data_IF_872266766488
#
_entry.id   IF_872266766488
#
_cell.length_a   1.000
_cell.length_b   1.000
_cell.length_c   1.000
_cell.angle_alpha   90.00
_cell.angle_beta   90.00
_cell.angle_gamma   90.00
#
_symmetry.space_group_name_H-M   'P 1'
#
loop_
_entity.id
_entity.type
_entity.pdbx_description
1 polymer ?
#
# COMPACT_ATOMS: atom_id res chain seq x y z
N UNK A 1 11.27 -12.72 3.50
CA UNK A 1 10.32 -13.50 4.51
C UNK A 1 9.16 -12.98 4.06
N UNK A 2 8.40 -14.41 2.94
CA UNK A 2 6.96 -13.95 2.62
C UNK A 2 5.91 -13.75 3.70
N UNK A 3 4.81 -13.19 3.85
CA UNK A 3 3.49 -13.39 4.36
C UNK A 3 3.21 -14.57 5.26
N UNK A 4 3.01 -15.72 4.02
CA UNK A 4 2.84 -17.10 4.29
C UNK A 4 3.93 -17.90 4.91
N UNK A 5 5.26 -17.48 4.68
CA UNK A 5 6.16 -18.33 5.67
C UNK A 5 6.36 -17.95 7.01
N UNK A 6 6.04 -16.55 6.97
CA UNK A 6 5.92 -16.09 8.56
C UNK A 6 4.71 -16.27 9.77
N UNK A 7 3.76 -16.78 8.42
CA UNK A 7 2.33 -16.81 9.49
C UNK A 7 2.31 -18.73 9.73
N UNK A 8 2.77 -19.34 9.01
CA UNK A 8 3.34 -20.76 9.03
C UNK A 8 4.23 -20.85 9.85
N UNK A 9 5.04 -20.23 10.37
CA UNK A 9 6.14 -20.17 11.30
C UNK A 9 5.45 -20.24 12.52
N UNK A 10 4.56 -18.85 12.68
CA UNK A 10 3.70 -18.82 13.75
C UNK A 10 3.06 -19.24 14.09
N UNK A 11 2.03 -19.64 13.61
CA UNK A 11 0.83 -20.68 13.87
C UNK A 11 1.63 -22.26 13.91
N UNK A 12 3.32 -22.77 13.47
CA UNK A 12 3.60 -23.85 14.35
C UNK A 12 4.20 -23.70 15.47
N UNK A 13 4.77 -22.51 15.97
CA UNK A 13 5.18 -21.78 17.21
C UNK A 13 4.00 -22.27 18.06
N UNK A 14 2.87 -21.44 18.06
CA UNK A 14 1.82 -21.53 18.65
C UNK A 14 1.82 -23.04 19.02
N UNK A 15 0.90 -23.77 18.07
CA UNK A 15 0.76 -25.04 17.55
C UNK A 15 1.48 -26.00 18.98
N UNK A 16 3.24 -25.86 18.83
CA UNK A 16 3.72 -26.58 19.78
C UNK A 16 3.98 -26.00 20.77
N UNK A 17 3.64 -24.71 21.23
CA UNK A 17 3.50 -24.12 22.54
C UNK A 17 2.34 -24.61 23.28
N UNK A 18 1.13 -24.65 22.51
CA UNK A 18 0.04 -25.16 23.58
C UNK A 18 0.25 -26.67 23.45
N UNK A 19 0.84 -27.62 22.42
CA UNK A 19 1.26 -29.02 22.63
C UNK A 19 2.16 -29.22 24.22
N UNK A 20 2.90 -28.32 24.18
CA UNK A 20 3.89 -28.27 25.08
C UNK A 20 2.93 -27.98 26.57
N UNK A 21 2.06 -26.38 26.75
CA UNK A 21 1.67 -26.54 27.89
C UNK A 21 0.37 -27.44 28.21
N UNK A 22 0.01 -28.14 27.11
CA UNK A 22 -0.81 -29.12 27.58
C UNK A 22 -0.47 -30.68 28.04
N UNK A 23 0.80 -30.78 27.25
CA UNK A 23 1.95 -31.53 27.91
C UNK A 23 1.86 -31.49 29.72
N UNK A 24 2.15 -30.37 29.64
CA UNK A 24 2.83 -29.56 31.21
C UNK A 24 1.59 -29.59 31.95
N UNK A 25 0.38 -29.04 31.87
CA UNK A 25 -0.94 -29.54 32.41
C UNK A 25 -1.30 -30.98 32.99
N UNK A 26 -1.39 -31.91 31.84
CA UNK A 26 -1.32 -33.11 32.08
C UNK A 26 -0.28 -33.80 33.26
N UNK A 27 0.94 -33.30 32.87
CA UNK A 27 2.37 -33.86 34.02
C UNK A 27 1.86 -33.27 34.94
N UNK A 28 1.57 -32.19 35.47
CA UNK A 28 0.77 -31.33 36.44
C UNK A 28 0.30 -32.80 37.36
N UNK A 29 -1.13 -33.11 36.59
CA UNK A 29 -2.33 -33.28 37.48
C UNK A 29 -2.15 -35.03 37.67
N UNK A 30 -0.63 -35.62 37.13
CA UNK A 30 -0.36 -36.91 36.76
C UNK A 30 -0.37 -38.01 38.30
N UNK A 31 -0.51 -37.00 39.26
CA UNK A 31 -0.13 -37.35 40.63
C UNK A 31 -1.91 -38.10 41.34
N UNK A 32 -3.20 -37.31 40.81
CA UNK A 32 -4.38 -36.81 40.51
C UNK A 32 -4.94 -37.77 39.36
N UNK A 33 -4.49 -38.95 39.05
CA UNK A 33 -5.31 -39.84 37.82
C UNK A 33 -5.19 -41.52 38.17
N UNK A 34 -6.42 -41.80 38.59
CA UNK A 34 -6.32 -43.02 39.49
C UNK A 34 -6.09 -43.73 38.09
N UNK A 35 -5.06 -44.92 38.62
CA UNK A 35 -4.66 -45.89 37.28
C UNK A 35 -3.73 -45.79 36.85
N UNK A 36 -2.38 -44.46 36.92
CA UNK A 36 -1.32 -44.94 35.52
C UNK A 36 -0.14 -45.13 36.45
N UNK A 37 0.67 -45.87 35.38
CA UNK A 37 1.87 -46.76 36.04
C UNK A 37 3.15 -45.92 37.16
N UNK A 38 3.43 -46.44 37.80
CA UNK A 38 4.45 -45.22 39.06
C UNK A 38 5.67 -44.80 37.86
N UNK A 39 5.87 -45.66 36.91
CA UNK A 39 7.14 -44.97 35.97
C UNK A 39 6.88 -44.43 35.13
N UNK A 40 5.52 -43.94 34.80
CA UNK A 40 4.87 -42.87 33.99
C UNK A 40 4.94 -41.82 34.37
N UNK A 41 4.35 -41.20 35.65
CA UNK A 41 4.35 -40.72 36.93
C UNK A 41 5.41 -39.87 37.02
N UNK A 42 6.37 -40.29 37.87
CA UNK A 42 7.97 -40.12 37.72
C UNK A 42 8.24 -38.98 36.53
N UNK A 43 8.09 -39.81 35.43
CA UNK A 43 8.90 -38.95 33.98
C UNK A 43 7.90 -38.44 33.50
N UNK A 44 6.84 -38.07 33.90
CA UNK A 44 6.02 -36.86 33.69
C UNK A 44 6.80 -35.65 34.03
N UNK A 45 6.34 -35.77 35.81
CA UNK A 45 7.25 -35.07 37.13
C UNK A 45 8.59 -34.60 36.82
N UNK A 46 9.45 -35.41 36.22
CA UNK A 46 10.89 -34.79 36.28
C UNK A 46 11.17 -33.98 34.98
N UNK A 47 10.30 -34.31 34.06
CA UNK A 47 9.94 -33.20 32.63
C UNK A 47 9.62 -32.14 33.16
N UNK A 48 8.02 -32.21 34.00
CA UNK A 48 7.57 -30.39 34.32
C UNK A 48 8.67 -29.93 35.07
N UNK A 49 9.35 -30.54 35.84
CA UNK A 49 10.34 -29.99 36.66
C UNK A 49 11.95 -29.08 35.72
N UNK A 50 12.07 -30.42 34.71
CA UNK A 50 13.07 -29.95 33.91
C UNK A 50 12.59 -28.49 32.99
N UNK A 51 11.42 -28.57 32.64
CA UNK A 51 10.70 -27.43 31.67
C UNK A 51 10.29 -26.09 32.59
N UNK A 52 9.85 -26.61 33.99
CA UNK A 52 9.95 -25.41 34.77
C UNK A 52 11.15 -24.67 35.27
N UNK A 53 12.00 -25.34 35.11
CA UNK A 53 13.37 -24.59 35.60
C UNK A 53 14.15 -23.89 34.20
N UNK A 54 13.62 -24.49 33.11
CA UNK A 54 14.61 -24.19 31.73
C UNK A 54 13.15 -23.01 31.15
N UNK A 55 11.83 -22.94 32.10
CA UNK A 55 10.85 -21.87 31.28
C UNK A 55 11.48 -21.04 31.22
N UNK A 56 12.47 -20.05 32.27
CA UNK A 56 12.63 -18.49 31.80
C UNK A 56 13.69 -18.54 30.45
N UNK A 57 14.45 -19.46 30.20
CA UNK A 57 15.47 -19.87 29.02
C UNK A 57 14.84 -20.09 27.92
N UNK A 58 13.66 -20.63 27.78
CA UNK A 58 12.86 -20.95 26.88
C UNK A 58 12.21 -19.69 26.38
N UNK A 59 11.74 -19.03 27.47
CA UNK A 59 10.84 -17.86 27.28
C UNK A 59 11.80 -16.75 26.52
N UNK A 60 12.97 -16.52 26.87
CA UNK A 60 13.89 -15.70 26.57
C UNK A 60 14.42 -16.21 25.11
N UNK A 61 14.73 -17.48 24.76
CA UNK A 61 15.15 -17.48 23.69
C UNK A 61 14.08 -17.19 22.18
N UNK A 62 12.83 -17.72 22.87
CA UNK A 62 11.27 -17.69 21.87
C UNK A 62 10.73 -16.34 21.92
N UNK A 63 10.92 -15.34 22.99
CA UNK A 63 11.01 -13.76 22.98
C UNK A 63 11.85 -13.00 21.95
N UNK A 64 13.24 -13.83 21.79
CA UNK A 64 14.46 -13.23 21.16
C UNK A 64 14.15 -13.75 19.90
N UNK A 65 14.15 -14.64 19.42
CA UNK A 65 13.48 -15.76 18.18
C UNK A 65 12.48 -14.60 17.16
N UNK A 66 11.22 -14.68 18.13
CA UNK A 66 10.08 -13.75 17.58
C UNK A 66 10.96 -12.25 17.13
N UNK A 67 11.10 -11.86 18.68
CA UNK A 67 12.07 -10.59 17.96
C UNK A 67 12.51 -10.30 16.24
N UNK A 68 13.36 -11.31 16.38
CA UNK A 68 14.58 -11.27 15.33
C UNK A 68 13.77 -11.43 13.53
N UNK A 69 12.69 -12.52 14.35
CA UNK A 69 11.66 -12.55 12.42
C UNK A 69 10.48 -11.68 12.34
N UNK A 70 10.65 -10.87 13.44
CA UNK A 70 9.46 -9.50 13.32
C UNK A 70 10.26 -8.04 13.24
N UNK A 71 11.51 -8.39 13.42
CA UNK A 71 12.70 -7.38 12.47
C UNK A 71 13.15 -7.52 11.54
N UNK A 72 13.39 -8.85 10.82
CA UNK A 72 13.70 -8.85 9.56
C UNK A 72 12.61 -8.95 8.82
N UNK A 73 10.93 -9.07 9.56
CA UNK A 73 10.00 -8.91 8.28
C UNK A 73 9.63 -6.78 8.26
N UNK A 74 9.92 -6.23 9.67
CA UNK A 74 9.87 -5.25 9.26
C UNK A 74 11.01 -4.26 8.62
N UNK A 75 12.35 -5.08 8.51
CA UNK A 75 13.56 -4.28 7.52
C UNK A 75 12.62 -4.67 6.19
N UNK A 76 12.41 -5.46 5.69
CA UNK A 76 11.41 -6.48 4.48
C UNK A 76 10.84 -5.37 3.59
N UNK A 77 9.79 -5.31 4.84
CA UNK A 77 8.27 -4.39 4.28
C UNK A 77 9.05 -2.71 4.29
N UNK A 78 9.88 -2.19 4.80
CA UNK A 78 10.79 -1.32 4.49
C UNK A 78 11.45 -0.61 2.83
N UNK A 79 12.03 -1.93 2.87
CA UNK A 79 12.87 -2.24 1.30
C UNK A 79 11.64 -1.98 0.65
N UNK A 80 10.39 -2.94 0.47
CA UNK A 80 9.14 -2.70 -0.49
C UNK A 80 8.76 -1.49 -0.35
N UNK A 81 8.34 -0.83 0.82
CA UNK A 81 7.81 0.29 0.79
C UNK A 81 9.07 1.64 -0.01
N UNK A 82 10.23 1.46 -0.66
CA UNK A 82 11.35 2.42 -0.98
C UNK A 82 11.03 2.19 -2.00
N UNK A 83 11.09 0.42 -2.31
CA UNK A 83 11.22 0.28 -4.02
C UNK A 83 9.66 0.83 -4.60
N UNK A 84 8.52 1.02 -3.69
CA UNK A 84 7.28 1.04 -4.13
C UNK A 84 7.27 2.91 -4.98
N UNK A 85 8.36 3.48 -3.81
CA UNK A 85 7.98 5.14 -4.09
C UNK A 85 9.72 5.09 -5.36
N UNK A 86 10.15 4.08 -5.44
CA UNK A 86 11.33 3.82 -6.62
C UNK A 86 10.58 4.17 -7.87
N UNK A 87 9.52 2.88 -7.66
CA UNK A 87 8.56 2.60 -9.09
C UNK A 87 7.76 3.47 -9.52
N UNK A 88 7.06 3.93 -8.04
CA UNK A 88 5.59 5.52 -8.57
C UNK A 88 6.75 6.38 -9.48
N UNK A 89 7.92 7.09 -8.73
CA UNK A 89 8.61 8.01 -9.48
C UNK A 89 9.18 7.84 -10.85
N UNK A 90 9.55 6.58 -11.02
CA UNK A 90 10.02 5.83 -12.38
C UNK A 90 9.29 6.22 -13.27
N UNK A 91 7.79 5.82 -12.70
CA UNK A 91 6.51 5.81 -13.62
C UNK A 91 6.25 7.05 -14.12
N UNK A 92 6.35 8.28 -12.95
CA UNK A 92 6.09 9.63 -13.33
C UNK A 92 7.15 10.64 -14.57
N UNK A 93 8.11 9.64 -14.10
CA UNK A 93 9.22 10.07 -15.53
C UNK A 93 8.81 9.57 -16.48
N UNK A 94 8.76 8.25 -16.72
CA UNK A 94 7.78 7.96 -18.14
C UNK A 94 6.97 8.49 -18.67
N UNK A 95 5.78 8.97 -18.13
CA UNK A 95 4.67 9.63 -17.87
C UNK A 95 5.00 11.33 -18.61
N UNK A 96 5.52 11.54 -18.06
CA UNK A 96 6.45 12.88 -18.21
C UNK A 96 6.80 13.41 -19.62
N UNK A 97 8.17 11.84 -19.87
CA UNK A 97 8.47 12.09 -21.25
C UNK A 97 7.35 11.51 -22.57
N UNK A 98 6.27 11.08 -22.14
CA UNK A 98 5.37 11.29 -23.14
C UNK A 98 4.61 11.96 -23.47
N UNK A 99 4.72 13.10 -22.34
CA UNK A 99 3.53 14.41 -22.36
C UNK A 99 4.58 15.78 -23.61
N UNK A 100 5.85 15.34 -23.11
CA UNK A 100 6.52 16.22 -23.63
C UNK A 100 6.23 16.78 -25.44
N UNK A 101 6.10 17.76 -25.58
CA UNK A 101 5.80 18.39 -26.74
C UNK A 101 6.69 17.64 -28.13
N UNK A 102 7.94 17.78 -27.54
CA UNK A 102 9.10 17.28 -28.33
C UNK A 102 10.22 16.10 -27.82
N UNK A 103 10.34 14.86 -28.16
CA UNK A 103 11.44 13.93 -27.81
C UNK A 103 12.44 14.57 -27.64
N UNK A 104 13.45 14.84 -26.71
CA UNK A 104 14.41 15.17 -26.19
C UNK A 104 15.35 13.67 -26.08
N UNK A 105 16.76 13.40 -26.43
CA UNK A 105 17.20 11.94 -26.88
C UNK A 105 18.14 12.20 -24.86
N UNK A 106 18.41 13.34 -24.36
CA UNK A 106 18.92 13.25 -22.99
C UNK A 106 17.27 13.00 -22.13
N UNK A 107 16.16 13.51 -22.41
CA UNK A 107 15.09 13.12 -21.44
C UNK A 107 15.12 11.59 -22.08
N UNK A 108 15.16 11.05 -22.92
CA UNK A 108 14.61 9.53 -23.37
C UNK A 108 16.28 8.60 -22.10
N UNK A 109 17.36 9.37 -22.55
CA UNK A 109 18.42 8.50 -21.55
C UNK A 109 18.07 8.48 -20.35
N UNK A 110 17.58 9.68 -20.10
CA UNK A 110 17.02 9.88 -18.31
C UNK A 110 16.05 9.16 -18.01
N UNK A 111 14.87 8.68 -18.50
CA UNK A 111 13.91 8.03 -18.61
C UNK A 111 14.09 6.58 -18.52
N UNK A 112 15.26 6.22 -19.39
CA UNK A 112 15.40 4.69 -19.87
C UNK A 112 16.28 4.27 -18.95
N UNK A 113 17.65 5.20 -18.25
CA UNK A 113 18.32 4.82 -17.27
C UNK A 113 17.49 4.58 -16.17
N UNK A 114 16.57 5.53 -15.91
CA UNK A 114 15.65 5.29 -14.26
C UNK A 114 14.83 4.42 -14.58
N UNK A 115 14.49 4.04 -15.49
CA UNK A 115 13.26 2.31 -15.50
C UNK A 115 14.75 0.89 -15.64
N UNK A 116 15.56 1.18 -15.82
CA UNK A 116 16.48 0.32 -16.20
C UNK A 116 17.34 0.23 -14.50
N UNK A 117 17.59 1.27 -13.89
CA UNK A 117 17.42 1.26 -12.47
C UNK A 117 16.52 0.40 -11.24
N UNK A 118 15.97 1.03 -11.61
CA UNK A 118 14.15 0.31 -11.31
C UNK A 118 14.40 -1.33 -11.10
N UNK A 119 14.69 -1.89 -12.70
CA UNK A 119 14.01 -3.48 -12.84
C UNK A 119 15.28 -3.93 -11.70
N UNK A 120 16.74 -3.19 -11.71
CA UNK A 120 17.91 -4.36 -10.90
C UNK A 120 17.76 -3.88 -9.74
N UNK A 121 17.31 -2.58 -8.84
CA UNK A 121 16.95 -2.39 -7.72
C UNK A 121 16.20 -3.68 -7.37
N UNK A 122 15.30 -3.80 -8.01
CA UNK A 122 14.17 -4.32 -7.60
C UNK A 122 14.47 -5.87 -7.72
N UNK A 123 15.17 -6.75 -8.59
CA UNK A 123 16.09 -7.88 -8.45
C UNK A 123 16.74 -7.83 -7.16
N UNK A 124 17.28 -7.01 -6.49
CA UNK A 124 17.94 -7.23 -5.05
C UNK A 124 16.78 -7.80 -4.07
N UNK A 125 15.63 -6.82 -3.91
CA UNK A 125 14.39 -7.68 -3.09
C UNK A 125 13.84 -9.19 -2.80
N UNK A 126 13.64 -9.25 -4.58
CA UNK A 126 13.79 -10.37 -4.39
C UNK A 126 14.47 -12.19 -5.07
N UNK A 127 15.63 -11.59 -4.84
CA UNK A 127 16.63 -12.43 -5.18
C UNK A 127 16.98 -13.92 -4.07
N UNK A 128 15.95 -13.46 -3.17
CA UNK A 128 15.09 -14.82 -2.37
C UNK A 128 14.27 -15.97 -2.90
N UNK A 129 13.63 -15.19 -3.91
CA UNK A 129 12.85 -15.94 -5.20
C UNK A 129 13.34 -17.31 -5.96
N UNK A 130 14.93 -17.29 -6.21
CA UNK A 130 15.47 -17.82 -6.89
C UNK A 130 16.22 -18.10 -8.68
N UNK A 131 16.81 -17.70 -8.73
CA UNK A 131 16.83 -17.45 -10.25
C UNK A 131 17.42 -18.91 -10.31
N UNK A 132 16.96 -19.59 -11.77
CA UNK A 132 16.79 -21.26 -12.30
C UNK A 132 17.66 -21.13 -13.55
N UNK A 133 18.69 -21.56 -14.24
CA UNK A 133 18.89 -21.21 -15.53
C UNK A 133 17.97 -21.70 -16.33
N UNK A 134 16.43 -22.28 -16.18
CA UNK A 134 15.72 -21.98 -16.80
C UNK A 134 14.14 -21.36 -16.69
N UNK A 135 14.29 -20.53 -15.90
CA UNK A 135 13.15 -19.68 -14.88
C UNK A 135 12.79 -18.21 -15.89
N UNK A 136 12.65 -18.28 -17.25
CA UNK A 136 11.08 -17.19 -17.61
C UNK A 136 9.98 -17.58 -16.58
N UNK A 137 10.41 -17.06 -15.29
CA UNK A 137 9.22 -17.03 -14.72
C UNK A 137 8.85 -15.46 -14.78
N UNK A 138 7.23 -15.17 -14.82
CA UNK A 138 6.54 -14.37 -14.19
C UNK A 138 6.76 -13.66 -12.99
N UNK A 139 8.27 -12.96 -12.89
CA UNK A 139 8.58 -12.50 -11.43
C UNK A 139 7.87 -11.25 -11.52
N UNK A 140 7.70 -10.52 -10.50
CA UNK A 140 6.91 -9.15 -10.08
C UNK A 140 7.56 -8.00 -11.25
N UNK A 141 8.43 -8.30 -12.03
CA UNK A 141 9.33 -7.12 -12.54
C UNK A 141 8.56 -7.82 -13.89
N UNK A 142 7.98 -8.21 -14.54
CA UNK A 142 7.56 -8.63 -15.73
C UNK A 142 6.66 -7.43 -16.40
N UNK A 143 5.87 -6.44 -15.79
CA UNK A 143 5.63 -5.46 -15.94
C UNK A 143 6.54 -4.12 -16.56
N UNK A 144 7.39 -4.05 -15.18
CA UNK A 144 8.39 -3.00 -15.36
C UNK A 144 9.05 -3.49 -16.57
N UNK A 145 9.78 -4.74 -16.96
CA UNK A 145 9.97 -5.11 -18.25
C UNK A 145 9.27 -4.53 -19.66
N UNK A 146 7.65 -4.47 -19.75
CA UNK A 146 6.62 -4.14 -20.04
C UNK A 146 7.13 -2.21 -20.65
N UNK A 147 6.62 -1.84 -19.33
CA UNK A 147 7.15 -0.20 -19.14
C UNK A 147 8.08 -0.02 -20.37
N UNK A 148 9.04 -0.42 -19.77
CA UNK A 148 10.65 -0.41 -20.46
C UNK A 148 10.52 -0.87 -22.33
N UNK A 149 10.02 -1.72 -22.58
CA UNK A 149 9.78 -1.98 -23.65
C UNK A 149 8.99 -0.86 -24.79
N UNK A 150 7.69 -0.51 -23.65
CA UNK A 150 6.86 0.58 -24.40
C UNK A 150 7.42 1.96 -24.56
N UNK A 151 8.29 2.38 -23.75
CA UNK A 151 9.13 3.36 -23.94
C UNK A 151 10.39 3.39 -25.11
N UNK A 152 11.04 2.14 -25.19
CA UNK A 152 11.57 1.82 -26.69
C UNK A 152 11.10 2.26 -28.11
N UNK A 153 9.95 2.23 -27.84
CA UNK A 153 9.37 2.42 -29.28
C UNK A 153 9.21 3.97 -29.22
N UNK A 154 9.34 4.55 -28.17
CA UNK A 154 9.51 6.44 -28.53
C UNK A 154 11.14 6.69 -28.59
N UNK A 155 12.12 5.52 -28.82
CA UNK A 155 13.45 6.16 -28.75
C UNK A 155 13.49 7.11 -30.08
N UNK A 156 14.06 8.56 -29.41
CA UNK A 156 14.37 9.50 -30.89
C UNK A 156 15.45 9.08 -31.93
N UNK A 157 16.38 8.37 -31.53
CA UNK A 157 17.02 7.79 -32.54
C UNK A 157 16.52 6.93 -33.58
N UNK A 158 15.62 6.13 -33.06
CA UNK A 158 14.74 5.01 -34.22
C UNK A 158 13.65 5.84 -34.66
N UNK A 159 12.90 6.52 -33.82
CA UNK A 159 11.53 6.87 -34.19
C UNK A 159 11.44 8.78 -33.92
N UNK A 160 12.01 9.18 -34.48
CA UNK A 160 12.24 11.09 -34.42
C UNK A 160 11.08 11.94 -34.21
N UNK A 161 9.85 11.71 -35.22
CA UNK A 161 8.58 11.65 -35.46
C UNK A 161 7.79 11.13 -34.51
N UNK A 162 7.95 10.93 -33.42
CA UNK A 162 6.40 9.99 -32.84
C UNK A 162 5.34 10.89 -32.57
N UNK A 163 4.22 10.62 -33.63
CA UNK A 163 3.13 11.75 -33.48
C UNK A 163 2.42 11.37 -31.74
N UNK A 164 1.58 12.20 -32.08
CA UNK A 164 0.71 12.56 -30.28
C UNK A 164 0.34 10.97 -30.40
N UNK A 165 -1.00 10.00 -31.09
CA UNK A 165 -1.31 8.84 -30.91
C UNK A 165 -0.38 7.66 -30.07
N UNK A 166 0.58 7.82 -30.95
CA UNK A 166 1.95 6.98 -30.32
C UNK A 166 2.16 6.75 -28.97
N UNK A 167 2.61 8.43 -28.93
CA UNK A 167 3.04 9.03 -27.33
C UNK A 167 2.17 9.03 -26.63
N UNK A 168 0.62 8.81 -26.91
CA UNK A 168 -1.02 8.71 -26.31
C UNK A 168 -0.95 7.21 -25.68
N UNK A 169 -0.36 6.09 -26.86
CA UNK A 169 -0.59 4.81 -26.56
C UNK A 169 0.22 3.94 -25.88
N UNK A 170 1.99 4.79 -26.35
CA UNK A 170 2.58 4.40 -25.02
C UNK A 170 2.75 4.93 -23.70
N UNK A 171 2.24 5.78 -23.35
CA UNK A 171 1.79 6.11 -22.25
C UNK A 171 0.46 5.23 -21.11
N UNK A 172 -0.82 5.04 -22.18
CA UNK A 172 -1.57 4.19 -21.83
C UNK A 172 -0.97 2.65 -21.42
N UNK A 173 -0.11 2.01 -22.57
CA UNK A 173 0.70 0.84 -22.11
C UNK A 173 1.48 0.75 -21.09
N UNK A 174 2.43 1.78 -20.96
CA UNK A 174 3.14 1.59 -19.75
C UNK A 174 1.96 2.35 -18.09
N UNK A 175 0.75 3.00 -18.12
CA UNK A 175 -0.01 2.64 -17.02
C UNK A 175 -1.02 1.64 -16.93
N UNK A 176 -1.08 0.98 -17.62
CA UNK A 176 -1.80 -0.61 -17.45
C UNK A 176 -0.95 -1.88 -16.86
N UNK A 177 0.63 -1.76 -17.59
CA UNK A 177 1.29 -2.63 -16.90
C UNK A 177 1.69 -2.36 -15.89
N UNK A 178 1.55 -0.58 -14.76
CA UNK A 178 1.59 0.01 -13.80
C UNK A 178 0.68 -0.99 -13.16
N UNK A 179 -0.27 -0.72 -13.27
CA UNK A 179 -1.66 -0.99 -13.12
C UNK A 179 -1.55 -2.19 -12.23
N UNK A 180 -1.13 -3.17 -13.55
CA UNK A 180 -0.71 -4.84 -13.00
C UNK A 180 0.01 -5.15 -12.25
N UNK A 181 1.17 -4.43 -12.34
CA UNK A 181 2.25 -4.40 -10.92
C UNK A 181 2.00 -4.27 -9.87
N UNK A 182 0.85 -2.67 -9.75
CA UNK A 182 -0.36 -2.69 -8.23
C UNK A 182 -0.86 -3.51 -8.14
N UNK A 183 -1.77 -4.15 -8.53
CA UNK A 183 -2.74 -5.06 -7.60
C UNK A 183 -1.60 -6.17 -7.10
N UNK A 184 -0.55 -6.98 -7.25
CA UNK A 184 0.11 -7.84 -7.11
C UNK A 184 1.07 -7.22 -6.12
N UNK A 185 1.33 -6.49 -6.17
CA UNK A 185 2.49 -5.68 -5.50
C UNK A 185 2.21 -4.86 -4.12
N UNK A 186 1.04 -4.48 -3.71
CA UNK A 186 -0.13 -3.31 -2.97
C UNK A 186 0.16 -5.03 -1.87
N UNK A 187 -0.64 -6.15 -2.43
CA UNK A 187 -0.63 -7.25 -1.58
C UNK A 187 0.22 -7.74 -0.72
N UNK A 188 1.60 -7.28 -0.90
CA UNK A 188 2.81 -7.54 -0.11
C UNK A 188 3.15 -6.57 1.19
N UNK A 189 2.26 -5.47 0.74
CA UNK A 189 2.48 -4.11 1.27
C UNK A 189 1.52 -4.59 2.32
N UNK A 190 1.37 -4.87 3.49
CA UNK A 190 0.29 -5.38 5.09
C UNK A 190 0.35 -3.89 5.27
N UNK A 191 -0.66 -2.96 4.73
CA UNK A 191 -0.88 -1.39 5.53
C UNK A 191 -2.04 -2.29 6.35
N UNK A 192 -2.58 -1.94 7.71
CA UNK A 192 -3.65 -2.16 8.32
C UNK A 192 -4.65 -1.07 7.92
N UNK A 193 -5.63 -1.46 7.24
CA UNK A 193 -6.78 -0.87 6.36
C UNK A 193 -7.05 1.01 7.36
N UNK A 194 -6.88 1.53 6.63
CA UNK A 194 -7.18 3.17 7.55
C UNK A 194 -8.39 3.30 7.88
N UNK A 195 -8.86 3.19 9.09
CA UNK A 195 -9.38 3.07 9.99
C UNK A 195 -10.59 4.17 9.85
N UNK A 196 -9.76 5.94 9.31
CA UNK A 196 -10.79 6.77 9.05
C UNK A 196 -9.89 7.03 6.92
N UNK A 197 -11.04 6.77 6.60
CA UNK A 197 -11.43 6.77 5.05
C UNK A 197 -11.13 7.94 4.67
N UNK A 198 -10.19 8.38 3.48
CA UNK A 198 -9.55 9.32 3.11
C UNK A 198 -10.42 10.28 2.12
N UNK A 199 -11.11 10.72 2.98
CA UNK A 199 -12.20 11.76 1.73
C UNK A 199 -12.04 12.04 0.42
N UNK A 200 -12.44 11.58 -0.05
CA UNK A 200 -11.75 11.89 -1.66
C UNK A 200 -11.91 13.58 -2.18
N UNK A 201 -11.22 14.03 -3.20
CA UNK A 201 -11.24 15.22 -3.37
C UNK A 201 -11.91 16.20 -3.43
N UNK A 202 -13.19 15.63 -3.99
CA UNK A 202 -14.39 16.29 -4.05
C UNK A 202 -15.21 16.30 -2.34
N UNK A 203 -15.30 15.35 -1.65
CA UNK A 203 -15.75 15.65 0.08
C UNK A 203 -15.18 16.43 0.76
N UNK A 204 -14.93 17.97 0.15
CA UNK A 204 -14.96 18.68 0.92
C UNK A 204 -16.23 18.58 1.73
N UNK A 205 -16.14 18.37 2.90
CA UNK A 205 -16.66 19.22 3.64
C UNK A 205 -17.56 20.26 3.61
N UNK A 206 -19.18 20.29 2.87
CA UNK A 206 -20.07 20.47 3.22
C UNK A 206 -20.46 20.68 4.83
N UNK A 207 -19.41 21.41 5.68
CA UNK A 207 -19.86 21.67 6.95
C UNK A 207 -21.82 22.07 6.63
N UNK A 208 -22.42 21.20 7.19
CA UNK A 208 -23.70 22.29 7.59
C UNK A 208 -23.90 23.05 8.85
N UNK A 209 -23.64 23.96 8.84
CA UNK A 209 -23.91 24.69 10.09
C UNK A 209 -24.39 23.98 10.66
N UNK A 210 -23.39 23.46 11.60
CA UNK A 210 -23.87 23.25 13.04
C UNK A 210 -24.03 24.46 13.75
N UNK A 211 -24.69 25.71 13.58
CA UNK A 211 -25.02 26.36 13.73
C UNK A 211 -26.82 26.67 14.58
N UNK A 212 -26.28 26.35 15.94
CA UNK A 212 -27.47 26.53 16.95
C UNK A 212 -28.62 27.48 16.26
N UNK A 213 -29.83 26.54 16.38
CA UNK A 213 -31.05 27.47 16.02
C UNK A 213 -31.22 28.85 16.20
N UNK A 214 -30.67 29.29 17.39
CA UNK A 214 -30.63 31.36 16.92
C UNK A 214 -29.35 31.71 16.37
N UNK A 215 -28.08 31.16 16.02
CA UNK A 215 -27.30 31.28 14.81
C UNK A 215 -28.12 31.50 13.17
N UNK A 216 -28.74 30.57 12.85
CA UNK A 216 -29.73 30.37 11.92
C UNK A 216 -30.75 31.42 11.64
N UNK A 217 -31.24 31.19 12.84
CA UNK A 217 -32.29 32.55 13.09
C UNK A 217 -31.55 33.96 12.94
N UNK A 218 -30.42 34.51 12.96
CA UNK A 218 -29.71 35.71 13.10
C UNK A 218 -29.00 35.75 11.77
N UNK A 219 -28.76 34.52 11.11
CA UNK A 219 -28.05 34.66 9.94
C UNK A 219 -29.41 35.27 8.93
N UNK A 220 -30.46 34.40 8.80
CA UNK A 220 -32.04 34.41 8.30
C UNK A 220 -32.44 36.34 8.35
N UNK A 221 -32.64 36.88 9.31
CA UNK A 221 -33.09 38.07 10.29
C UNK A 221 -31.41 38.82 8.99
N UNK A 222 -29.93 38.63 9.16
CA UNK A 222 -29.08 39.55 8.40
C UNK A 222 -29.46 39.33 7.09
N UNK A 223 -29.68 38.31 6.59
CA UNK A 223 -29.79 38.39 5.45
C UNK A 223 -31.21 38.88 4.79
N UNK A 224 -32.37 39.09 5.55
CA UNK A 224 -33.34 40.12 5.10
C UNK A 224 -33.28 41.45 5.60
N UNK A 225 -31.69 42.05 6.15
CA UNK A 225 -31.58 43.21 6.39
C UNK A 225 -30.39 43.33 4.86
N UNK A 226 -29.59 42.70 4.84
CA UNK A 226 -28.88 43.11 3.52
C UNK A 226 -29.52 42.75 1.98
N UNK A 227 -30.33 42.03 2.07
CA UNK A 227 -31.39 42.15 0.58
C UNK A 227 -32.05 43.19 0.53
N UNK A 228 -32.57 44.12 1.75
CA UNK A 228 -33.12 45.89 1.52
C UNK A 228 -32.25 46.80 0.76
N UNK A 229 -30.81 46.27 0.55
CA UNK A 229 -30.00 47.48 -0.06
C UNK A 229 -29.37 46.72 -0.93
N UNK A 230 -29.27 47.45 -2.34
CA UNK A 230 -28.27 46.69 -3.31
C UNK A 230 -27.36 46.12 -2.59
N UNK A 231 -26.83 45.24 -3.32
CA UNK A 231 -25.25 44.95 -2.93
C UNK A 231 -24.21 46.28 -4.11
N UNK A 232 -23.15 46.80 -3.30
CA UNK A 232 -22.42 48.05 -4.24
C UNK A 232 -21.75 47.16 -5.05
N UNK A 233 -22.04 45.89 -5.36
CA UNK A 233 -21.27 45.32 -6.26
C UNK A 233 -22.23 43.86 -7.24
N UNK A 234 -23.62 44.09 -7.96
CA UNK A 234 -24.47 43.39 -8.09
C UNK A 234 -24.56 42.72 -8.89
N UNK A 235 -22.88 42.69 -9.70
CA UNK A 235 -22.91 41.90 -10.77
C UNK A 235 -21.95 40.79 -10.36
N UNK A 236 -21.37 40.96 -9.22
CA UNK A 236 -20.50 39.83 -8.15
C UNK A 236 -21.23 38.79 -7.56
N UNK A 237 -22.41 39.37 -7.11
CA UNK A 237 -23.61 38.67 -6.56
C UNK A 237 -24.10 37.88 -7.69
N UNK A 238 -24.71 38.48 -8.77
CA UNK A 238 -25.19 37.33 -9.79
C UNK A 238 -24.36 36.29 -10.36
N UNK A 239 -23.07 36.96 -10.50
CA UNK A 239 -22.09 35.79 -10.98
C UNK A 239 -22.24 34.47 -9.79
N UNK A 240 -21.45 34.86 -8.46
CA UNK A 240 -21.99 33.75 -7.14
C UNK A 240 -22.96 33.12 -7.30
N UNK A 241 -24.08 33.95 -7.87
CA UNK A 241 -25.24 32.76 -7.50
C UNK A 241 -25.37 32.11 -8.97
N UNK A 242 -24.84 32.43 -9.98
CA UNK A 242 -25.00 31.54 -11.15
C UNK A 242 -24.18 30.28 -11.04
N UNK A 243 -23.08 30.77 -10.04
CA UNK A 243 -22.05 29.97 -10.16
C UNK A 243 -22.59 28.67 -8.96
N UNK A 244 -23.22 29.12 -7.99
CA UNK A 244 -24.07 28.41 -7.22
C UNK A 244 -25.46 27.50 -7.36
N UNK A 245 -25.86 27.95 -8.80
CA UNK A 245 -26.76 27.40 -9.39
C UNK A 245 -26.80 26.41 -10.20
N UNK A 246 -25.31 26.87 -10.77
CA UNK A 246 -25.16 25.77 -11.53
C UNK A 246 -24.30 24.02 -10.58
N UNK A 247 -23.26 24.93 -9.45
CA UNK A 247 -23.35 23.55 -8.99
C UNK A 247 -24.47 22.87 -8.14
N UNK A 248 -25.73 23.25 -7.75
CA UNK A 248 -26.81 22.70 -7.54
C UNK A 248 -27.32 21.82 -8.53
N UNK A 249 -27.23 22.76 -10.13
CA UNK A 249 -27.55 21.21 -11.26
C UNK A 249 -26.85 20.80 -11.76
N UNK A 250 -25.64 20.58 -11.52
CA UNK A 250 -24.77 19.24 -11.80
C UNK A 250 -23.74 18.66 -11.75
N UNK A 251 -24.51 18.22 -10.90
CA UNK A 251 -24.10 17.27 -9.73
C UNK A 251 -22.39 16.91 -9.59
N UNK A 252 -21.42 18.03 -9.96
CA UNK A 252 -19.98 18.19 -9.63
C UNK A 252 -19.32 17.81 -10.96
N UNK A 253 -19.87 18.22 -12.07
CA UNK A 253 -19.15 17.99 -13.50
C UNK A 253 -18.57 20.08 -13.64
N UNK A 254 -17.20 19.93 -13.82
CA UNK A 254 -16.33 21.59 -14.03
C UNK A 254 -17.22 21.78 -15.43
N UNK A 255 -17.31 23.11 -15.91
CA UNK A 255 -17.68 23.43 -17.51
C UNK A 255 -17.08 23.13 -18.31
N UNK A 256 -17.36 22.32 -19.45
CA UNK A 256 -16.23 22.07 -20.79
C UNK A 256 -15.80 23.53 -21.05
N UNK A 257 -14.79 24.17 -21.39
CA UNK A 257 -14.66 25.17 -21.88
C UNK A 257 -14.35 25.11 -23.18
N UNK A 258 -15.53 25.40 -24.42
CA UNK A 258 -15.20 25.74 -25.87
C UNK A 258 -13.94 26.66 -25.74
#
# INVERSE_FOLDING_TARGET
MTRNSVNRTLSRLYWLLTIVLLVLLAAKFADDMPGLPPQIVSVAKNFYEFMRDMSLLIATGGVAYLSNIFQKRSKFVESLEEEWRNIVRTKSALLTYCEKPYLGTDDYLAAFSRISETIDTMRIVYRNAGETEGMIGLYPYAPLHDMRRALQTLDPRVTPEAGHEQKKLVKDAILQAFYGLREVFLEELDLEEPQHTLLISGARRLKVPGAAVSALVHQDLQRRRLSREPAPKPEVDAMLAELRALEKDNGGEPPKRT
#
